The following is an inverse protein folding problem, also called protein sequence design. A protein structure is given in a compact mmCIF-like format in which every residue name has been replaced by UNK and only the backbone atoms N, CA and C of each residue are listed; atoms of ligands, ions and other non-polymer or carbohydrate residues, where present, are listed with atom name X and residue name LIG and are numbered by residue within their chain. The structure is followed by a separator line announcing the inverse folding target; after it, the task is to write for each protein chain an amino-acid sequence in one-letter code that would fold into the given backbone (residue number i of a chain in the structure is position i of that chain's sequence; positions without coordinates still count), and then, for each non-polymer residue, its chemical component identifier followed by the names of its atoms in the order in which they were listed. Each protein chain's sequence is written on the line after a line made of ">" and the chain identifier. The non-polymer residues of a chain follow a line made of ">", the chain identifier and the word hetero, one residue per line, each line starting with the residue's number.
data_IF_541762000852
#
_entry.id   IF_541762000852
#
_cell.length_a   1.000
_cell.length_b   1.000
_cell.length_c   1.000
_cell.angle_alpha   90.00
_cell.angle_beta   90.00
_cell.angle_gamma   90.00
#
_symmetry.space_group_name_H-M   'P 1'
#
loop_
_entity.id
_entity.type
_entity.pdbx_description
1 polymer ?
#
# COMPACT_ATOMS: atom_id res chain seq x y z
N UNK A 1 -5.56 -14.51 3.60
CA UNK A 1 -6.55 -13.35 3.64
C UNK A 1 -6.06 -11.96 2.63
N UNK A 2 -7.02 -12.46 1.07
CA UNK A 2 -6.47 -11.38 0.53
C UNK A 2 -7.87 -10.87 0.11
N UNK A 3 -7.33 -9.78 -0.93
CA UNK A 3 -8.51 -8.92 -1.42
C UNK A 3 -8.79 -8.99 -3.05
N UNK A 4 -7.82 -9.26 -4.09
CA UNK A 4 -7.57 -9.34 -5.24
C UNK A 4 -8.19 -10.23 -6.05
N UNK A 5 -8.84 -9.89 -6.91
CA UNK A 5 -9.44 -10.89 -7.36
C UNK A 5 -9.11 -12.50 -8.28
N UNK A 6 -9.61 -13.13 -7.45
CA UNK A 6 -8.46 -14.52 -7.61
C UNK A 6 -9.14 -15.31 -9.24
N UNK A 7 -7.93 -15.38 -10.02
CA UNK A 7 -7.74 -16.44 -10.81
C UNK A 7 -7.41 -17.16 -10.20
N UNK A 8 -8.77 -18.21 -10.76
CA UNK A 8 -8.79 -20.07 -10.24
C UNK A 8 -7.44 -20.34 -9.34
N UNK A 9 -7.93 -20.29 -8.09
CA UNK A 9 -7.00 -20.94 -7.04
C UNK A 9 -6.62 -21.75 -6.71
N UNK A 10 -5.97 -22.77 -7.11
CA UNK A 10 -5.99 -24.35 -5.86
C UNK A 10 -5.06 -23.82 -4.42
N UNK A 11 -5.80 -23.15 -4.02
CA UNK A 11 -5.30 -22.88 -2.13
C UNK A 11 -5.77 -24.56 -1.40
N UNK A 12 -4.44 -24.57 -0.87
CA UNK A 12 -4.65 -25.66 0.21
C UNK A 12 -5.48 -25.40 1.54
N UNK A 13 -5.24 -24.15 1.87
CA UNK A 13 -5.72 -23.53 2.86
C UNK A 13 -6.67 -22.77 3.06
N UNK A 14 -7.27 -21.96 4.11
CA UNK A 14 -9.12 -21.55 4.68
C UNK A 14 -8.84 -19.98 3.61
N UNK A 15 -8.96 -19.55 2.64
CA UNK A 15 -9.17 -18.66 1.96
C UNK A 15 -10.07 -17.76 2.43
N UNK A 16 -10.10 -16.64 2.93
CA UNK A 16 -10.54 -15.09 3.55
C UNK A 16 -10.33 -14.35 2.54
N UNK A 17 -11.50 -14.43 1.29
CA UNK A 17 -11.64 -13.37 0.48
C UNK A 17 -13.06 -12.60 -0.08
N UNK A 18 -14.00 -11.71 0.12
CA UNK A 18 -14.77 -10.75 -0.51
C UNK A 18 -15.08 -11.42 -1.33
N UNK A 19 -14.34 -11.31 -2.42
CA UNK A 19 -14.44 -11.55 -4.14
C UNK A 19 -14.66 -12.63 -4.44
N UNK A 20 -14.61 -13.75 -3.83
CA UNK A 20 -14.57 -15.24 -4.09
C UNK A 20 -16.03 -16.09 -3.02
N UNK A 21 -15.99 -15.75 -1.55
CA UNK A 21 -16.93 -16.16 -0.92
C UNK A 21 -17.99 -15.19 -0.46
N UNK A 22 -18.13 -14.25 -1.03
CA UNK A 22 -19.31 -13.72 -0.77
C UNK A 22 -20.17 -13.07 -2.56
N UNK A 23 -20.90 -12.44 -2.13
CA UNK A 23 -22.28 -11.96 -2.96
C UNK A 23 -21.51 -10.85 -3.92
N UNK A 24 -21.50 -10.27 -5.08
CA UNK A 24 -20.87 -9.10 -5.80
C UNK A 24 -21.37 -7.64 -4.99
N UNK A 25 -22.55 -7.68 -4.45
CA UNK A 25 -22.80 -6.52 -3.75
C UNK A 25 -22.55 -6.77 -2.54
N UNK A 26 -22.01 -7.35 -1.78
CA UNK A 26 -21.29 -7.59 -0.35
C UNK A 26 -20.69 -5.80 0.20
N UNK A 27 -20.94 -5.22 1.03
CA UNK A 27 -20.62 -3.92 1.32
C UNK A 27 -18.94 -3.78 1.99
N UNK A 28 -18.23 -5.02 1.82
CA UNK A 28 -17.18 -5.01 2.50
C UNK A 28 -16.14 -5.95 1.19
N UNK A 29 -16.87 -6.03 0.26
CA UNK A 29 -15.95 -6.23 -1.04
C UNK A 29 -14.84 -5.50 -1.50
N UNK A 30 -15.22 -3.80 -1.00
CA UNK A 30 -14.40 -3.01 -0.47
C UNK A 30 -13.08 -2.78 0.27
N UNK A 31 -12.93 -3.74 1.05
CA UNK A 31 -12.28 -3.77 1.88
C UNK A 31 -11.17 -3.91 1.28
N UNK A 32 -9.67 -3.46 1.52
CA UNK A 32 -8.18 -3.81 1.64
C UNK A 32 -8.00 -5.34 2.38
N UNK A 33 -6.75 -5.96 1.90
CA UNK A 33 -6.13 -6.66 3.18
C UNK A 33 -6.45 -6.35 4.82
N UNK A 34 -5.55 -4.89 4.76
CA UNK A 34 -5.56 -4.89 5.98
C UNK A 34 -6.54 -4.61 6.28
N UNK A 35 -7.92 -3.88 5.73
CA UNK A 35 -9.00 -3.95 6.37
C UNK A 35 -10.12 -5.19 7.01
N UNK A 36 -9.86 -6.14 5.97
CA UNK A 36 -9.86 -7.58 6.28
C UNK A 36 -9.67 -8.01 7.61
N UNK A 37 -8.07 -8.25 7.49
CA UNK A 37 -7.33 -8.64 8.97
C UNK A 37 -7.82 -7.82 9.91
N UNK A 38 -7.77 -6.46 9.86
CA UNK A 38 -8.99 -6.07 11.25
C UNK A 38 -10.02 -6.42 11.40
N UNK A 39 -10.93 -6.75 10.46
CA UNK A 39 -12.13 -7.17 10.86
C UNK A 39 -11.83 -9.23 11.01
N UNK A 40 -11.29 -9.51 11.02
CA UNK A 40 -11.30 -10.88 11.03
C UNK A 40 -10.39 -11.08 12.86
N UNK A 41 -9.45 -10.05 13.13
CA UNK A 41 -9.02 -10.12 14.43
C UNK A 41 -9.83 -10.18 15.21
N UNK A 42 -10.95 -8.78 15.36
CA UNK A 42 -11.78 -8.68 15.81
C UNK A 42 -12.83 -9.74 15.87
N UNK A 43 -13.58 -10.32 14.95
CA UNK A 43 -14.08 -11.42 15.03
C UNK A 43 -13.73 -12.49 16.04
N UNK A 44 -12.54 -12.99 15.81
CA UNK A 44 -12.15 -13.96 16.56
C UNK A 44 -12.43 -13.15 18.38
N UNK A 45 -11.82 -12.10 18.11
CA UNK A 45 -11.82 -11.74 19.74
C UNK A 45 -13.08 -11.55 20.55
N UNK A 46 -13.98 -11.28 19.33
CA UNK A 46 -15.48 -11.64 19.83
C UNK A 46 -15.85 -13.17 20.33
N UNK A 47 -15.97 -13.91 18.86
CA UNK A 47 -15.99 -14.92 19.90
C UNK A 47 -15.52 -16.05 21.19
N UNK A 48 -14.04 -15.29 20.86
CA UNK A 48 -13.07 -15.88 22.34
C UNK A 48 -14.18 -15.36 23.68
N UNK A 49 -14.34 -13.92 23.36
CA UNK A 49 -15.44 -13.33 24.61
C UNK A 49 -16.36 -14.33 25.01
N UNK A 50 -17.03 -14.76 23.84
CA UNK A 50 -18.57 -14.96 23.98
C UNK A 50 -18.47 -16.46 24.61
N UNK A 51 -16.85 -17.11 24.44
CA UNK A 51 -16.56 -18.83 25.00
C UNK A 51 -15.89 -18.33 26.12
N UNK A 52 -15.93 -17.57 26.77
CA UNK A 52 -15.54 -17.06 28.16
C UNK A 52 -14.11 -17.07 27.95
N UNK A 53 -13.31 -16.61 27.22
CA UNK A 53 -11.75 -17.15 27.13
C UNK A 53 -11.04 -15.51 27.32
N UNK A 54 -10.25 -15.43 28.17
CA UNK A 54 -9.90 -14.34 28.88
C UNK A 54 -9.04 -13.66 27.68
N UNK A 55 -8.10 -14.62 26.40
CA UNK A 55 -7.81 -13.97 24.85
C UNK A 55 -8.24 -12.84 24.53
N UNK A 56 -9.69 -13.17 24.54
CA UNK A 56 -10.85 -12.24 23.62
C UNK A 56 -10.85 -10.81 24.33
N UNK A 57 -9.98 -10.47 25.80
CA UNK A 57 -10.03 -9.50 26.04
C UNK A 57 -8.91 -8.85 26.08
N UNK A 58 -7.40 -9.46 25.99
CA UNK A 58 -6.23 -8.99 25.85
C UNK A 58 -5.96 -8.02 24.93
N UNK A 59 -6.84 -8.37 23.76
CA UNK A 59 -6.21 -6.88 23.25
C UNK A 59 -6.98 -6.26 22.66
N UNK A 60 -7.39 -4.98 22.32
CA UNK A 60 -7.66 -4.00 22.36
C UNK A 60 -7.59 -3.39 20.63
N UNK A 61 -9.15 -4.15 19.93
CA UNK A 61 -8.36 -4.15 18.29
C UNK A 61 -8.26 -2.64 18.15
N UNK A 62 -8.43 -1.61 18.60
CA UNK A 62 -8.81 -0.29 18.40
C UNK A 62 -7.56 0.35 18.37
N UNK A 63 -6.30 -0.41 18.89
CA UNK A 63 -5.25 0.05 18.88
C UNK A 63 -4.44 -0.13 17.43
N UNK A 64 -5.04 -0.95 16.73
CA UNK A 64 -4.70 -1.10 15.33
C UNK A 64 -5.48 -0.38 14.21
N UNK A 65 -6.29 0.53 14.37
CA UNK A 65 -6.92 1.48 13.49
C UNK A 65 -5.64 2.17 12.63
N UNK A 66 -4.64 1.93 13.33
CA UNK A 66 -3.31 3.40 12.43
C UNK A 66 -2.89 2.21 11.42
N UNK A 67 -2.99 1.21 11.53
CA UNK A 67 -1.92 0.25 10.80
C UNK A 67 -3.73 -0.38 9.74
N UNK A 68 -4.85 -0.14 10.35
CA UNK A 68 -5.56 -0.85 8.98
C UNK A 68 -6.08 1.14 8.30
N UNK A 69 -5.86 1.98 8.76
CA UNK A 69 -6.47 3.33 8.21
C UNK A 69 -4.78 3.39 7.13
N UNK A 70 -3.80 2.89 7.47
CA UNK A 70 -2.37 2.93 6.73
C UNK A 70 -2.47 2.12 4.89
N UNK A 71 -3.35 1.02 5.66
CA UNK A 71 -3.06 0.12 4.13
C UNK A 71 -4.18 0.56 3.71
N UNK A 72 -5.73 0.89 4.44
CA UNK A 72 -6.75 1.43 4.09
C UNK A 72 -6.52 2.10 2.34
N UNK A 73 -5.70 3.29 3.31
CA UNK A 73 -5.32 4.77 1.91
C UNK A 73 -4.29 4.22 1.33
N UNK A 74 -3.26 3.63 1.57
CA UNK A 74 -2.24 3.41 0.96
C UNK A 74 -2.37 2.35 -0.50
N UNK A 75 -3.14 1.37 -0.19
CA UNK A 75 -4.35 0.21 -1.27
C UNK A 75 -5.07 1.25 -2.42
N UNK A 76 -5.47 2.21 -2.09
CA UNK A 76 -6.53 3.37 -2.64
C UNK A 76 -7.56 3.09 -2.72
N UNK A 77 -7.93 1.98 -2.05
CA UNK A 77 -9.47 1.64 -2.02
C UNK A 77 -10.41 2.41 -1.60
N UNK A 78 -11.74 2.72 -2.72
CA UNK A 78 -12.80 3.36 -2.44
C UNK A 78 -13.32 3.89 -0.74
N UNK A 79 -13.18 4.87 -0.52
CA UNK A 79 -13.12 5.65 1.09
C UNK A 79 -14.99 5.37 1.45
N UNK A 80 -15.54 5.01 0.67
CA UNK A 80 -16.74 4.46 1.56
C UNK A 80 -17.20 3.79 2.27
N UNK A 81 -18.22 3.31 3.05
CA UNK A 81 -18.93 2.59 3.98
C UNK A 81 -17.97 2.27 5.51
N UNK A 82 -17.33 0.91 5.08
CA UNK A 82 -16.10 0.76 6.40
C UNK A 82 -14.94 1.31 6.37
N UNK A 83 -14.84 1.27 4.69
CA UNK A 83 -13.14 2.33 4.65
C UNK A 83 -12.94 3.60 5.02
N UNK A 84 -14.51 4.15 4.68
CA UNK A 84 -14.21 5.24 5.54
C UNK A 84 -14.45 5.92 6.85
N UNK A 85 -14.80 4.69 7.75
CA UNK A 85 -15.20 4.72 8.79
C UNK A 85 -13.46 4.39 9.61
N UNK A 86 -12.94 3.05 9.18
CA UNK A 86 -11.59 3.01 9.49
C UNK A 86 -10.59 3.96 8.99
N UNK A 87 -10.78 4.54 7.85
CA UNK A 87 -9.83 5.43 7.46
C UNK A 87 -10.26 6.95 8.44
N UNK A 88 -11.25 7.27 8.48
CA UNK A 88 -11.44 8.36 9.77
C UNK A 88 -10.85 8.15 10.82
N UNK A 89 -11.18 7.37 11.71
CA UNK A 89 -10.62 7.21 12.94
C UNK A 89 -9.43 6.52 12.88
N UNK A 90 -8.81 5.73 11.80
CA UNK A 90 -7.56 5.65 12.04
C UNK A 90 -6.38 6.21 11.94
N UNK A 91 -6.85 7.43 10.59
CA UNK A 91 -6.01 8.59 10.73
C UNK A 91 -5.44 9.79 11.85
N UNK A 92 -6.19 9.42 13.20
CA UNK A 92 -6.21 10.00 14.35
C UNK A 92 -5.14 9.42 14.83
N UNK A 93 -5.64 8.26 15.20
CA UNK A 93 -4.99 7.23 15.61
C UNK A 93 -2.66 6.92 15.02
N UNK A 94 -2.96 7.07 13.71
CA UNK A 94 -2.05 7.29 12.65
C UNK A 94 -1.50 8.54 13.41
N UNK A 95 -1.72 9.55 12.72
CA UNK A 95 -1.12 11.07 14.10
C UNK A 95 -0.92 11.17 14.87
N UNK A 96 -1.78 10.29 16.03
CA UNK A 96 -0.64 10.18 17.60
C UNK A 96 0.22 9.69 17.42
N UNK A 97 0.73 8.70 16.59
CA UNK A 97 1.98 7.97 16.40
C UNK A 97 2.98 7.68 17.47
N UNK A 98 2.39 6.21 17.76
CA UNK A 98 1.95 5.98 18.95
C UNK A 98 3.57 4.99 18.88
N UNK A 99 3.41 4.07 17.88
CA UNK A 99 4.18 3.18 17.68
C UNK A 99 5.72 3.72 16.57
N UNK A 100 6.88 3.27 17.36
CA UNK A 100 7.76 4.13 17.06
C UNK A 100 7.86 4.25 15.06
N UNK A 101 7.58 2.52 14.69
CA UNK A 101 8.05 2.89 13.43
C UNK A 101 7.06 4.03 12.54
N UNK A 102 5.70 4.10 12.67
CA UNK A 102 5.30 5.21 12.50
C UNK A 102 5.47 6.05 12.50
N UNK A 103 5.95 6.51 13.63
CA UNK A 103 6.46 7.93 13.91
C UNK A 103 7.95 7.79 13.21
N UNK A 104 9.18 7.61 13.11
CA UNK A 104 10.04 7.25 12.35
C UNK A 104 9.76 7.41 11.07
N UNK A 105 8.62 6.84 10.03
CA UNK A 105 8.07 7.15 8.91
C UNK A 105 7.47 8.35 8.57
N UNK A 106 6.85 8.82 9.42
CA UNK A 106 6.30 10.07 9.33
C UNK A 106 7.31 10.96 9.11
N UNK A 107 7.96 11.23 10.52
CA UNK A 107 9.63 12.03 10.66
C UNK A 107 9.92 12.16 8.84
N UNK A 108 10.57 11.00 8.85
CA UNK A 108 11.42 10.87 7.35
C UNK A 108 10.28 11.41 6.56
N UNK A 109 9.11 11.38 6.48
CA UNK A 109 8.32 12.30 5.34
C UNK A 109 7.73 13.57 5.53
N UNK A 110 8.71 14.38 6.17
CA UNK A 110 8.48 15.30 6.25
C UNK A 110 7.39 16.02 7.23
N UNK A 111 6.77 15.69 8.17
CA UNK A 111 5.81 15.80 8.93
C UNK A 111 5.77 15.91 10.27
N UNK A 112 4.96 16.35 10.84
CA UNK A 112 5.58 16.26 12.66
C UNK A 112 5.09 15.13 13.06
N UNK A 113 5.18 14.18 13.91
CA UNK A 113 4.78 13.29 14.88
C UNK A 113 3.29 13.81 15.85
N UNK A 114 2.98 13.02 15.88
CA UNK A 114 1.72 14.04 16.86
C UNK A 114 0.74 14.84 16.29
N UNK A 115 1.11 15.24 15.04
CA UNK A 115 0.56 15.81 14.20
C UNK A 115 -1.21 15.43 13.42
N UNK A 116 -1.92 16.84 12.92
CA UNK A 116 -2.92 16.13 12.36
C UNK A 116 -2.69 15.44 10.62
N UNK A 117 -2.71 14.21 10.42
CA UNK A 117 -2.58 13.41 9.43
C UNK A 117 -3.80 13.56 8.28
N UNK A 118 -3.82 13.68 6.94
CA UNK A 118 -4.58 13.59 6.00
C UNK A 118 -4.61 12.13 4.83
N UNK A 119 -5.89 11.72 4.66
CA UNK A 119 -5.45 10.61 3.50
C UNK A 119 -4.49 11.19 2.43
N UNK A 120 -4.36 12.25 1.91
CA UNK A 120 -3.36 12.92 1.29
C UNK A 120 -1.86 12.22 1.49
N UNK A 121 -1.69 13.13 3.12
CA UNK A 121 -0.21 12.59 3.40
C UNK A 121 -0.04 11.11 3.29
N UNK A 122 -0.83 10.19 3.59
CA UNK A 122 -1.12 8.94 3.26
C UNK A 122 -0.33 8.50 2.71
N UNK A 123 -1.37 8.75 1.28
CA UNK A 123 -1.13 8.18 -0.23
C UNK A 123 0.15 8.57 -0.78
N UNK A 124 0.55 10.09 -0.38
CA UNK A 124 1.62 10.25 -1.36
C UNK A 124 3.07 10.72 -0.55
N UNK A 125 2.86 11.00 0.53
CA UNK A 125 3.88 11.12 1.25
C UNK A 125 4.26 9.72 2.43
N UNK A 126 3.38 8.90 2.92
CA UNK A 126 3.97 7.79 3.64
C UNK A 126 3.86 6.56 3.13
N UNK A 127 2.90 6.32 1.80
CA UNK A 127 2.19 5.18 1.10
C UNK A 127 3.48 4.64 0.48
N UNK A 128 3.55 5.41 0.08
CA UNK A 128 4.99 5.38 -1.07
C UNK A 128 6.20 5.15 -0.32
N UNK A 129 6.59 5.57 0.48
CA UNK A 129 8.21 4.88 1.28
C UNK A 129 7.64 3.17 1.44
N UNK A 130 6.91 2.80 1.45
CA UNK A 130 6.25 1.47 2.23
C UNK A 130 6.20 0.74 0.48
N UNK A 131 5.55 1.41 -0.02
CA UNK A 131 5.27 0.65 -1.49
C UNK A 131 6.65 0.75 -2.55
N UNK A 132 7.33 1.17 -2.00
CA UNK A 132 8.86 1.40 -2.68
C UNK A 132 9.54 0.21 -2.75
N UNK A 133 10.02 -0.31 -1.35
CA UNK A 133 10.67 -1.82 -0.79
C UNK A 133 9.90 -2.72 -1.89
N UNK A 134 8.82 -2.82 -1.83
CA UNK A 134 8.44 -4.10 -2.95
C UNK A 134 8.40 -3.96 -4.01
N UNK A 135 8.59 -3.19 -4.49
CA UNK A 135 9.35 -2.36 -6.48
C UNK A 135 10.54 -2.93 -6.61
N UNK A 136 11.45 -2.44 -5.74
CA UNK A 136 12.86 -2.23 -5.69
C UNK A 136 13.74 -3.20 -5.19
N UNK A 137 13.22 -3.48 -4.07
CA UNK A 137 13.60 -4.25 -2.85
C UNK A 137 13.16 -5.48 -2.17
N UNK A 138 12.91 -5.87 -0.97
CA UNK A 138 12.56 -6.27 0.10
C UNK A 138 11.43 -5.58 0.91
N UNK A 139 10.29 -6.36 0.78
CA UNK A 139 9.15 -5.97 1.30
C UNK A 139 8.90 -6.26 3.28
N UNK A 140 10.19 -6.94 3.26
CA UNK A 140 10.45 -7.25 4.86
C UNK A 140 11.27 -6.27 5.71
N UNK A 141 11.83 -5.16 4.88
CA UNK A 141 12.23 -4.05 5.53
C UNK A 141 10.61 -3.03 6.48
N UNK A 142 10.01 -2.92 5.80
CA UNK A 142 8.98 -2.16 5.97
C UNK A 142 7.89 -2.94 7.53
N UNK A 143 7.49 -4.23 7.15
CA UNK A 143 7.45 -5.24 8.00
C UNK A 143 8.26 -4.84 9.36
N UNK A 144 9.57 -5.48 9.33
CA UNK A 144 10.33 -5.01 10.24
C UNK A 144 9.97 -3.20 11.16
N UNK A 145 10.04 -2.48 10.71
CA UNK A 145 10.10 -1.17 10.94
C UNK A 145 8.56 -0.91 12.08
N UNK A 146 7.55 -1.83 10.96
CA UNK A 146 6.10 -1.67 11.52
C UNK A 146 6.10 -2.60 13.17
N UNK A 147 6.92 -3.66 13.13
CA UNK A 147 6.96 -4.52 14.15
C UNK A 147 7.80 -4.01 15.61
N UNK A 148 8.88 -3.10 14.94
CA UNK A 148 10.16 -3.13 15.99
C UNK A 148 9.76 -1.99 16.92
N UNK A 149 10.05 -1.84 18.07
CA UNK A 149 9.65 -0.78 19.66
C UNK A 149 10.80 -0.39 19.59
N UNK A 150 12.07 -0.39 19.39
CA UNK A 150 13.32 -0.11 19.14
C UNK A 150 13.47 1.70 18.50
N UNK A 151 13.57 2.46 19.24
CA UNK A 151 13.51 3.77 18.67
C UNK A 151 14.78 3.91 17.28
N UNK A 152 16.30 3.47 17.38
CA UNK A 152 17.05 3.46 16.84
C UNK A 152 16.95 2.58 15.27
N UNK A 153 16.60 1.25 15.53
CA UNK A 153 16.64 0.62 14.57
C UNK A 153 15.39 1.40 13.52
N UNK A 154 14.40 1.75 14.13
CA UNK A 154 13.14 2.41 13.72
C UNK A 154 13.60 3.57 12.55
N UNK A 155 14.30 4.25 13.43
CA UNK A 155 14.82 5.63 12.65
C UNK A 155 15.49 4.87 11.15
N UNK A 156 16.92 3.91 11.76
CA UNK A 156 17.66 3.84 10.44
C UNK A 156 16.56 3.12 9.61
N UNK A 157 15.90 2.11 9.75
CA UNK A 157 14.83 1.58 8.97
C UNK A 157 14.09 2.82 7.96
N UNK A 158 13.43 3.34 8.59
CA UNK A 158 13.05 4.47 7.76
C UNK A 158 13.78 5.54 6.82
N UNK A 159 14.65 5.49 7.17
CA UNK A 159 15.95 6.22 6.33
C UNK A 159 15.91 5.29 5.25
N UNK A 160 16.02 4.46 5.61
CA UNK A 160 16.29 3.46 4.60
C UNK A 160 15.13 3.32 3.52
N UNK A 161 13.53 3.39 3.96
CA UNK A 161 12.89 3.24 3.12
C UNK A 161 12.41 4.63 2.18
N UNK A 162 13.11 5.87 3.14
CA UNK A 162 13.41 7.09 2.24
C UNK A 162 13.81 7.05 1.24
N UNK A 163 15.24 6.41 1.35
CA UNK A 163 16.50 6.24 0.77
C UNK A 163 15.66 5.39 -0.95
N UNK A 164 15.55 4.41 -0.72
CA UNK A 164 14.74 3.26 -1.82
C UNK A 164 13.48 4.44 -2.68
N UNK A 165 12.53 5.05 -2.16
CA UNK A 165 11.72 5.93 -2.19
C UNK A 165 12.25 6.95 -3.45
N UNK A 166 13.34 7.77 -2.85
CA UNK A 166 14.03 8.58 -3.66
C UNK A 166 14.28 7.96 -4.89
N UNK A 167 15.08 6.80 -4.57
CA UNK A 167 15.77 6.05 -5.90
C UNK A 167 14.66 5.92 -6.64
N UNK A 168 13.66 5.02 -6.35
CA UNK A 168 11.95 4.77 -7.62
C UNK A 168 11.62 6.30 -8.26
N UNK A 169 11.89 7.35 -7.44
CA UNK A 169 11.21 8.54 -8.07
C UNK A 169 12.50 8.95 -9.18
N UNK A 170 13.10 8.96 -9.26
CA UNK A 170 14.34 8.83 -10.04
C UNK A 170 14.13 8.31 -10.92
N UNK A 171 14.28 6.69 -10.95
CA UNK A 171 14.09 5.86 -12.09
C UNK A 171 12.96 6.14 -12.96
N UNK A 172 12.01 6.42 -11.95
CA UNK A 172 10.12 6.50 -12.17
C UNK A 172 10.42 7.86 -13.48
N UNK A 173 11.08 8.98 -12.88
CA UNK A 173 10.92 10.19 -13.52
C UNK A 173 11.93 10.40 -15.25
N UNK A 174 12.77 9.36 -15.11
CA UNK A 174 13.93 8.90 -16.14
C UNK A 174 12.65 7.95 -17.38
N UNK A 175 12.39 7.13 -16.81
CA UNK A 175 11.16 5.99 -17.56
C UNK A 175 10.22 6.96 -17.99
N UNK A 176 9.52 7.83 -17.44
CA UNK A 176 8.81 8.47 -18.05
C UNK A 176 8.72 9.77 -18.91
N UNK A 177 10.57 10.78 -18.75
CA UNK A 177 10.59 10.82 -19.70
C UNK A 177 11.27 10.05 -21.11
N UNK A 178 11.91 9.15 -21.07
CA UNK A 178 12.45 8.41 -22.13
C UNK A 178 10.98 7.57 -23.08
N UNK A 179 9.99 7.43 -22.06
CA UNK A 179 8.69 6.73 -22.82
C UNK A 179 8.09 7.54 -23.38
N UNK A 180 7.85 8.97 -22.83
CA UNK A 180 6.88 9.92 -23.31
C UNK A 180 7.68 10.63 -24.71
N UNK A 181 8.90 10.32 -24.75
CA UNK A 181 9.78 10.85 -25.61
C UNK A 181 9.33 10.04 -27.41
N UNK A 182 9.75 8.60 -26.84
CA UNK A 182 9.10 7.72 -27.65
C UNK A 182 7.41 8.13 -28.19
N UNK A 183 6.46 7.91 -27.30
CA UNK A 183 5.49 7.70 -27.27
C UNK A 183 4.95 9.34 -28.48
N UNK A 184 5.51 10.46 -28.18
CA UNK A 184 5.76 11.15 -29.26
C UNK A 184 6.13 11.35 -30.24
N UNK A 185 6.82 10.94 -30.73
CA UNK A 185 8.00 10.60 -31.49
C UNK A 185 7.18 9.68 -32.69
N UNK A 186 5.79 8.97 -32.20
CA UNK A 186 5.42 7.88 -33.15
C UNK A 186 4.03 8.85 -33.47
N UNK A 187 3.69 9.79 -33.39
CA UNK A 187 2.80 10.82 -33.50
C UNK A 187 1.29 11.34 -32.86
N UNK A 188 0.31 11.48 -33.59
CA UNK A 188 -1.16 11.23 -32.77
C UNK A 188 -1.85 10.07 -33.32
N UNK A 189 -1.50 8.64 -32.16
CA UNK A 189 -2.10 7.65 -32.47
C UNK A 189 -3.14 7.52 -31.50
N UNK A 190 -4.29 6.38 -32.23
CA UNK A 190 -5.15 6.07 -30.87
C UNK A 190 -5.33 5.57 -29.54
N UNK A 191 -3.38 5.02 -29.88
CA UNK A 191 -2.66 4.30 -28.46
C UNK A 191 -1.04 3.85 -28.71
N UNK A 192 -0.14 3.81 -27.77
CA UNK A 192 1.06 3.96 -27.69
C UNK A 192 1.20 2.34 -26.95
N UNK A 193 2.45 2.21 -27.44
CA UNK A 193 2.95 0.54 -27.27
C UNK A 193 4.82 1.15 -27.24
N UNK A 194 4.99 1.72 -25.95
CA UNK A 194 6.64 2.32 -25.66
C UNK A 194 7.61 1.02 -24.95
N UNK A 195 8.89 1.08 -25.30
CA UNK A 195 9.75 0.05 -24.49
C UNK A 195 11.09 0.34 -24.46
N UNK A 196 11.72 0.15 -23.50
CA UNK A 196 13.16 0.03 -23.22
C UNK A 196 13.63 -0.41 -22.24
N UNK A 197 15.26 -0.43 -22.09
CA UNK A 197 15.62 -0.73 -20.83
C UNK A 197 15.56 -0.19 -19.33
N UNK A 198 13.78 -0.48 -19.03
CA UNK A 198 13.69 0.22 -17.67
C UNK A 198 13.26 -1.18 -16.60
N UNK A 199 12.63 -1.00 -15.65
CA UNK A 199 12.87 -1.59 -14.16
C UNK A 199 11.28 -1.89 -14.00
N UNK A 200 11.35 -3.27 -14.53
CA UNK A 200 9.58 -3.87 -14.17
C UNK A 200 9.04 -2.83 -13.08
N UNK A 201 9.25 -3.01 -11.98
CA UNK A 201 8.60 -2.26 -10.75
C UNK A 201 8.10 -0.79 -11.25
N UNK A 202 8.36 -0.07 -11.65
CA UNK A 202 7.83 1.26 -12.58
C UNK A 202 7.46 1.68 -13.67
N UNK A 203 7.72 0.44 -14.29
CA UNK A 203 7.04 1.26 -15.87
C UNK A 203 5.48 1.02 -15.79
N UNK A 204 4.50 0.69 -14.90
CA UNK A 204 2.93 0.62 -14.71
C UNK A 204 2.63 2.14 -14.24
N UNK A 205 3.79 2.55 -13.44
CA UNK A 205 3.44 4.04 -12.92
C UNK A 205 3.80 4.94 -13.87
N UNK A 206 4.97 5.00 -14.63
CA UNK A 206 5.38 5.71 -15.88
C UNK A 206 3.88 5.81 -17.17
N UNK A 207 3.59 4.14 -17.30
CA UNK A 207 2.36 4.05 -18.28
C UNK A 207 1.23 4.48 -17.56
N UNK A 208 0.73 5.05 -16.41
CA UNK A 208 -0.36 5.69 -15.63
C UNK A 208 -0.20 7.14 -16.08
N UNK A 209 1.09 7.25 -16.05
CA UNK A 209 1.36 9.38 -16.17
C UNK A 209 1.14 9.67 -17.64
N UNK A 210 1.68 8.80 -18.17
CA UNK A 210 1.77 8.91 -19.77
C UNK A 210 0.35 8.78 -20.54
N UNK A 211 -0.41 7.74 -20.08
CA UNK A 211 -1.48 7.58 -20.11
C UNK A 211 -2.77 8.57 -20.22
N UNK A 212 -2.42 9.47 -19.05
CA UNK A 212 -3.26 10.77 -18.32
C UNK A 212 -2.46 12.06 -19.31
N UNK A 213 -1.00 11.81 -19.12
CA UNK A 213 -0.47 13.23 -19.86
C UNK A 213 -1.01 13.35 -21.63
N UNK A 214 -1.76 12.58 -22.69
CA UNK A 214 -1.72 12.11 -23.97
C UNK A 214 -3.14 11.85 -24.25
N UNK A 215 -3.90 11.01 -23.21
CA UNK A 215 -5.34 11.22 -23.09
C UNK A 215 -5.43 10.25 -23.76
N UNK A 216 -4.54 8.63 -23.74
CA UNK A 216 -4.61 7.62 -24.95
C UNK A 216 -3.95 6.49 -23.83
N UNK A 217 -4.80 5.25 -24.59
CA UNK A 217 -3.96 3.88 -23.53
C UNK A 217 -2.64 4.09 -24.00
N UNK A 218 -2.16 3.24 -22.79
CA UNK A 218 -0.78 3.35 -22.97
C UNK A 218 0.34 1.97 -22.19
N UNK A 219 1.03 1.47 -23.14
CA UNK A 219 1.58 0.14 -22.80
C UNK A 219 2.90 0.91 -22.69
N UNK A 220 3.54 0.32 -21.78
CA UNK A 220 5.29 0.75 -21.75
C UNK A 220 5.71 -0.66 -21.10
N UNK A 221 6.49 -1.04 -21.88
CA UNK A 221 7.46 -2.20 -22.01
C UNK A 221 8.34 -2.37 -21.31
N UNK A 222 9.16 -2.64 -20.21
CA UNK A 222 10.14 -3.21 -19.67
C UNK A 222 11.07 -4.48 -19.86
N UNK A 223 12.32 -4.17 -19.77
CA UNK A 223 13.59 -5.57 -19.87
C UNK A 223 13.42 -6.21 -18.37
N UNK A 224 12.80 -7.57 -18.12
CA UNK A 224 13.03 -8.06 -16.88
C UNK A 224 14.84 -8.58 -17.78
N UNK A 225 15.93 -7.92 -16.06
CA UNK A 225 17.14 -8.78 -16.32
C UNK A 225 17.54 -9.87 -16.80
N UNK A 226 18.00 -10.28 -17.71
CA UNK A 226 18.43 -11.26 -17.95
C UNK A 226 18.88 -11.94 -16.55
N UNK A 227 18.51 -12.92 -16.27
CA UNK A 227 18.64 -13.96 -14.71
C UNK A 227 19.84 -14.63 -15.47
N UNK A 228 20.59 -14.33 -14.36
CA UNK A 228 22.16 -15.14 -14.93
C UNK A 228 21.69 -16.38 -14.26
#
# INVERSE_FOLDING_TARGET
>A
VDHHVAKESRVTCTLVNPRVNDAEDAPWQTLCTAGLVFKLVHGVLKVLRLAGDERGTSIAVKDYLDLAALGTIADLVPLRTENRILAAHGLKALGEARRQGLRALIAVSGMEPGGVLSSVDVSYRIGPRINASGRLADASLPLRLLLSDDPADCLRDAAQLDAINRERQEIDKKVTEEAMAQAKAMGDLAGYVVHGDWHPGVVGIAAGKICRALDRPVIVLGKEGESA
#
